data_IF_572076187254
#
_entry.id   IF_572076187254
#
_cell.length_a   1.000
_cell.length_b   1.000
_cell.length_c   1.000
_cell.angle_alpha   90.00
_cell.angle_beta   90.00
_cell.angle_gamma   90.00
#
_symmetry.space_group_name_H-M   'P 1'
#
loop_
_entity.id
_entity.type
_entity.pdbx_description
1 polymer ?
#
# COMPACT_ATOMS: atom_id res chain seq x y z
N UNK A 1 -0.65 37.88 -14.07
CA UNK A 1 -1.27 36.97 -12.86
C UNK A 1 -0.60 35.74 -13.42
N UNK A 2 0.76 34.93 -12.17
CA UNK A 2 0.83 33.53 -12.23
C UNK A 2 -0.14 33.15 -12.01
N UNK A 3 -0.79 31.66 -12.50
CA UNK A 3 -1.36 30.67 -12.00
C UNK A 3 -0.17 29.63 -11.30
N UNK A 4 -0.83 29.93 -10.08
CA UNK A 4 0.45 28.99 -9.30
C UNK A 4 -0.38 27.59 -9.92
N UNK A 5 0.31 26.37 -10.75
CA UNK A 5 0.07 25.35 -10.93
C UNK A 5 -0.19 24.59 -8.95
N UNK A 6 -1.21 24.65 -8.88
CA UNK A 6 -1.39 23.78 -7.83
C UNK A 6 -0.91 22.15 -7.22
N UNK A 7 -0.63 21.41 -5.97
CA UNK A 7 0.12 20.56 -5.75
C UNK A 7 -0.54 19.34 -6.64
N UNK A 8 -2.23 19.51 -6.54
CA UNK A 8 -3.43 18.36 -6.95
C UNK A 8 -3.20 18.53 -8.48
N UNK A 9 -3.24 19.51 -9.54
CA UNK A 9 -2.94 19.64 -10.53
C UNK A 9 -1.54 18.96 -10.92
N UNK A 10 -0.04 18.92 -10.36
CA UNK A 10 0.92 18.60 -10.01
C UNK A 10 0.44 16.71 -10.27
N UNK A 11 0.31 16.67 -9.19
CA UNK A 11 -0.08 14.73 -8.98
C UNK A 11 -1.00 14.50 -9.95
N UNK A 12 -2.01 14.90 -9.89
CA UNK A 12 -3.12 14.58 -11.43
C UNK A 12 -2.30 13.80 -12.99
N UNK A 13 -1.13 15.34 -13.00
CA UNK A 13 -0.32 15.01 -14.11
C UNK A 13 0.87 13.82 -14.36
N UNK A 14 1.56 14.13 -12.70
CA UNK A 14 2.19 12.83 -12.74
C UNK A 14 1.53 11.30 -12.80
N UNK A 15 0.63 10.88 -12.29
CA UNK A 15 -0.28 10.04 -12.60
C UNK A 15 -0.53 9.79 -13.76
N UNK A 16 -1.21 10.63 -14.38
CA UNK A 16 -1.47 10.52 -15.91
C UNK A 16 -0.43 10.25 -16.86
N UNK A 17 0.75 11.07 -16.66
CA UNK A 17 1.78 10.42 -17.19
C UNK A 17 2.28 9.01 -16.99
N UNK A 18 2.31 8.96 -15.70
CA UNK A 18 2.98 7.26 -15.16
C UNK A 18 1.93 6.26 -15.98
N UNK A 19 0.51 6.42 -16.07
CA UNK A 19 -0.56 5.73 -16.90
C UNK A 19 -0.22 6.06 -18.04
N UNK A 20 -0.40 6.67 -18.89
CA UNK A 20 -0.06 6.98 -20.07
C UNK A 20 0.98 6.70 -21.13
N UNK A 21 2.38 6.71 -20.33
CA UNK A 21 3.39 6.82 -20.99
C UNK A 21 4.08 5.38 -21.16
N UNK A 22 3.46 4.21 -21.48
CA UNK A 22 4.09 3.51 -21.46
C UNK A 22 4.14 2.36 -23.30
N UNK A 23 3.63 3.06 -24.12
CA UNK A 23 3.20 3.36 -25.69
C UNK A 23 4.35 2.63 -26.66
N UNK A 24 5.94 3.19 -26.19
CA UNK A 24 7.16 2.84 -27.07
C UNK A 24 8.43 2.73 -26.09
N UNK A 25 8.46 2.77 -24.44
CA UNK A 25 9.84 3.02 -23.98
C UNK A 25 10.25 1.76 -23.71
N UNK A 26 11.45 1.77 -23.56
CA UNK A 26 12.26 0.78 -23.03
C UNK A 26 11.77 0.58 -20.95
N UNK A 27 11.70 -0.77 -20.99
CA UNK A 27 12.09 -0.94 -20.02
C UNK A 27 13.07 -0.34 -18.71
N UNK A 28 14.03 0.08 -18.94
CA UNK A 28 15.13 1.04 -18.45
C UNK A 28 14.24 2.28 -18.22
N UNK A 29 14.38 3.09 -19.14
CA UNK A 29 13.28 4.61 -19.38
C UNK A 29 11.86 4.51 -18.41
N UNK A 30 11.33 3.31 -18.59
CA UNK A 30 10.53 3.13 -17.54
C UNK A 30 10.54 3.61 -16.16
N UNK A 31 11.75 2.47 -15.43
CA UNK A 31 11.99 3.08 -14.49
C UNK A 31 12.58 4.45 -14.05
N UNK A 32 13.60 5.17 -14.57
CA UNK A 32 13.44 6.07 -14.64
C UNK A 32 12.63 6.91 -14.21
N UNK A 33 11.97 7.16 -15.10
CA UNK A 33 10.54 8.16 -15.19
C UNK A 33 10.32 7.83 -14.19
N UNK A 34 9.95 7.05 -13.69
CA UNK A 34 8.73 6.31 -12.46
C UNK A 34 10.21 7.07 -11.02
N UNK A 35 11.05 6.70 -11.10
CA UNK A 35 12.30 7.23 -9.66
C UNK A 35 11.99 8.47 -9.82
N UNK A 36 12.10 9.57 -11.37
CA UNK A 36 11.95 11.16 -11.12
C UNK A 36 10.07 11.27 -10.66
N UNK A 37 9.16 10.62 -10.67
CA UNK A 37 7.57 10.85 -10.94
C UNK A 37 7.92 10.96 -8.97
N UNK A 38 8.65 9.40 -8.24
CA UNK A 38 8.32 9.33 -6.92
C UNK A 38 9.02 10.57 -6.52
N UNK A 39 9.96 11.04 -6.73
CA UNK A 39 10.96 12.05 -6.52
C UNK A 39 9.82 13.39 -6.05
N UNK A 40 9.30 13.60 -7.56
CA UNK A 40 8.44 14.54 -7.52
C UNK A 40 7.24 14.56 -6.68
N UNK A 41 6.73 13.26 -6.15
CA UNK A 41 5.85 12.89 -5.74
C UNK A 41 5.71 13.44 -3.94
N UNK A 42 7.08 13.26 -3.67
CA UNK A 42 7.78 13.04 -2.18
C UNK A 42 7.81 14.95 -1.89
N UNK A 43 7.78 15.89 -2.90
CA UNK A 43 7.81 17.50 -3.30
C UNK A 43 6.50 17.83 -2.47
N UNK A 44 5.15 16.83 -2.57
CA UNK A 44 4.00 17.23 -3.17
C UNK A 44 3.73 17.50 -1.49
N UNK A 45 2.50 18.64 -0.94
CA UNK A 45 2.13 18.56 -0.19
C UNK A 45 0.96 16.73 0.27
N UNK A 46 0.87 16.43 1.36
CA UNK A 46 0.37 15.25 1.47
C UNK A 46 -1.31 15.33 0.97
N UNK A 47 -2.01 16.13 1.50
CA UNK A 47 -3.37 17.00 1.31
C UNK A 47 -3.85 16.90 0.00
N UNK A 48 -2.64 16.85 -1.12
CA UNK A 48 -2.62 17.22 -2.54
C UNK A 48 -2.48 15.67 -3.23
N UNK A 49 -2.10 14.83 -2.36
CA UNK A 49 -2.05 13.13 -3.04
C UNK A 49 -3.15 12.74 -2.77
N UNK A 50 -3.74 11.85 -3.97
CA UNK A 50 -4.88 11.13 -4.20
C UNK A 50 -4.43 9.49 -3.47
N UNK A 51 -4.93 8.80 -2.70
CA UNK A 51 -4.96 7.41 -1.96
C UNK A 51 -4.69 6.17 -3.30
N UNK A 52 -5.92 6.61 -4.25
CA UNK A 52 -6.02 6.10 -5.09
C UNK A 52 -4.77 5.74 -6.41
N UNK A 53 -4.52 7.28 -6.65
CA UNK A 53 -3.97 7.60 -7.60
C UNK A 53 -2.03 7.19 -7.16
N UNK A 54 -1.52 6.95 -5.83
CA UNK A 54 -0.69 6.70 -5.75
C UNK A 54 -0.55 4.88 -5.39
N UNK A 55 -1.72 3.87 -4.90
CA UNK A 55 -1.93 2.57 -4.94
C UNK A 55 -1.72 2.30 -6.70
N UNK A 56 -2.43 3.41 -7.48
CA UNK A 56 -2.17 3.01 -8.87
C UNK A 56 -0.61 3.30 -9.41
N UNK A 57 -0.14 4.16 -9.00
CA UNK A 57 1.74 4.00 -9.03
C UNK A 57 2.41 2.90 -8.34
N UNK A 58 1.96 2.24 -7.08
CA UNK A 58 2.58 1.22 -6.52
C UNK A 58 2.15 -0.04 -7.16
N UNK A 59 0.84 -0.08 -7.93
CA UNK A 59 0.81 -1.27 -8.67
C UNK A 59 1.30 -1.34 -10.27
N UNK A 60 1.62 -0.09 -10.81
CA UNK A 60 2.89 -0.42 -11.85
C UNK A 60 4.08 -0.35 -11.80
N UNK A 61 4.52 0.24 -10.73
CA UNK A 61 5.71 -0.02 -9.72
C UNK A 61 6.22 -1.54 -9.45
N UNK A 62 4.99 -1.91 -8.94
CA UNK A 62 5.23 -3.80 -8.85
C UNK A 62 5.43 -4.44 -10.08
N UNK A 63 5.20 -3.90 -11.07
CA UNK A 63 5.33 -4.86 -12.63
C UNK A 63 6.62 -4.83 -13.10
N UNK A 64 7.43 -3.67 -12.11
CA UNK A 64 8.66 -3.40 -13.10
C UNK A 64 9.38 -4.33 -12.23
N UNK A 65 10.53 -4.57 -12.80
CA UNK A 65 11.81 -5.63 -12.35
C UNK A 65 13.10 -4.66 -11.85
N UNK A 66 13.22 -4.16 -12.65
CA UNK A 66 14.67 -3.22 -12.74
C UNK A 66 14.51 -1.83 -11.31
N UNK A 67 13.41 -1.34 -10.79
CA UNK A 67 13.36 -0.66 -10.13
C UNK A 67 14.26 -0.49 -8.65
N UNK A 68 14.88 0.63 -8.57
CA UNK A 68 15.78 0.73 -7.66
C UNK A 68 14.67 0.10 -6.30
N UNK A 69 15.26 -0.13 -5.15
CA UNK A 69 14.97 -0.54 -4.13
C UNK A 69 15.15 0.78 -3.12
N UNK A 70 15.85 1.91 -3.08
CA UNK A 70 15.02 2.63 -2.48
C UNK A 70 13.63 3.79 -2.99
N UNK A 71 13.85 4.04 -4.57
CA UNK A 71 12.81 4.69 -4.80
C UNK A 71 11.00 3.25 -4.59
N UNK A 72 11.10 2.29 -4.62
CA UNK A 72 10.32 1.46 -4.10
C UNK A 72 10.06 1.51 -2.52
N UNK A 73 11.14 1.83 -1.60
CA UNK A 73 11.09 2.13 -0.49
C UNK A 73 10.15 3.57 -0.03
N UNK A 74 10.75 4.66 -0.68
CA UNK A 74 10.14 5.59 -0.63
C UNK A 74 8.54 6.28 -1.27
N UNK A 75 8.44 5.19 -1.93
CA UNK A 75 6.54 5.09 -3.09
C UNK A 75 6.22 4.10 -1.86
N UNK A 76 6.62 3.20 -1.25
CA UNK A 76 5.71 2.18 -0.15
C UNK A 76 5.64 3.37 1.46
N UNK A 77 6.12 4.44 1.28
CA UNK A 77 6.05 5.36 2.56
C UNK A 77 5.35 5.87 2.53
N UNK A 78 5.20 6.67 1.03
CA UNK A 78 3.96 7.65 0.69
C UNK A 78 3.17 6.88 0.74
N UNK A 79 2.49 5.87 0.09
CA UNK A 79 1.45 4.76 0.47
C UNK A 79 1.19 4.14 1.57
N UNK A 80 1.84 4.12 2.20
CA UNK A 80 1.74 3.84 3.99
C UNK A 80 1.40 4.89 5.02
N UNK A 81 1.70 6.16 4.69
CA UNK A 81 1.01 7.42 5.17
C UNK A 81 -0.66 7.39 5.30
N UNK A 82 -0.76 7.20 4.03
CA UNK A 82 -2.29 7.44 3.58
C UNK A 82 -3.42 6.29 3.99
N UNK A 83 -2.86 4.91 4.48
CA UNK A 83 -3.73 3.87 4.59
C UNK A 83 -5.35 3.77 5.42
N UNK A 84 -5.27 5.16 6.03
CA UNK A 84 -6.50 5.50 6.42
C UNK A 84 -7.33 6.09 5.85
N UNK A 85 -7.30 6.03 4.39
CA UNK A 85 -7.78 6.23 3.27
C UNK A 85 -8.00 5.01 2.36
N UNK A 86 -7.51 4.33 2.44
CA UNK A 86 -7.38 2.75 1.45
C UNK A 86 -8.81 2.47 2.01
N UNK A 87 -8.71 1.28 1.15
CA UNK A 87 -9.94 0.20 0.57
C UNK A 87 -9.14 -1.35 0.18
N UNK A 88 -9.88 -2.11 0.54
CA UNK A 88 -9.63 -3.43 0.18
C UNK A 88 -8.60 -3.53 -0.91
N UNK A 89 -9.52 -2.99 -1.87
CA UNK A 89 -9.02 -3.97 -3.10
C UNK A 89 -7.72 -2.86 -3.44
N UNK A 90 -7.30 -1.85 -2.38
CA UNK A 90 -6.14 -1.22 -2.92
C UNK A 90 -4.51 -2.34 -1.99
N UNK A 91 -5.21 -3.05 -0.94
CA UNK A 91 -4.34 -3.72 -0.26
C UNK A 91 -4.08 -5.51 -1.30
N UNK A 92 -5.15 -5.63 -2.43
CA UNK A 92 -4.80 -6.66 -2.98
C UNK A 92 -4.09 -6.94 -4.36
N UNK A 93 -2.64 -6.55 -3.70
CA UNK A 93 -1.77 -6.67 -4.85
C UNK A 93 -1.50 -8.04 -4.84
N UNK A 94 -0.96 -8.42 -6.48
CA UNK A 94 -1.19 -9.65 -6.43
C UNK A 94 0.62 -9.98 -6.14
N UNK A 95 0.95 -11.21 -5.58
CA UNK A 95 2.06 -11.40 -5.15
C UNK A 95 3.83 -11.55 -6.55
N UNK A 96 4.40 -10.50 -6.46
CA UNK A 96 5.45 -10.82 -7.37
C UNK A 96 6.15 -12.78 -7.39
N UNK A 97 6.04 -13.22 -6.09
CA UNK A 97 5.92 -14.48 -6.40
C UNK A 97 5.14 -15.78 -6.43
N UNK A 98 4.18 -15.92 -7.78
CA UNK A 98 3.15 -16.61 -7.96
C UNK A 98 3.04 -17.56 -7.10
N UNK A 99 4.30 -18.63 -6.77
CA UNK A 99 4.33 -20.14 -6.25
C UNK A 99 4.06 -19.49 -5.06
N UNK A 100 3.74 -18.60 -3.89
CA UNK A 100 4.07 -18.69 -2.20
C UNK A 100 2.88 -18.17 -2.00
N UNK A 101 1.93 -17.09 -2.46
CA UNK A 101 0.95 -17.08 -1.68
C UNK A 101 -0.05 -16.22 -3.45
N UNK A 102 -1.28 -15.93 -3.07
CA UNK A 102 -2.32 -15.01 -4.47
C UNK A 102 -1.61 -13.12 -4.20
N UNK A 103 -1.31 -12.89 -2.73
CA UNK A 103 -1.74 -11.11 -3.02
C UNK A 103 -0.18 -10.84 -2.15
N UNK A 104 0.51 -9.75 -2.22
CA UNK A 104 1.45 -9.63 -1.37
C UNK A 104 1.76 -9.07 -0.50
N UNK A 105 1.38 -10.25 0.59
CA UNK A 105 1.66 -9.80 2.09
C UNK A 105 3.09 -9.42 2.79
N UNK A 106 3.64 -9.43 2.07
CA UNK A 106 5.17 -8.66 2.55
C UNK A 106 5.14 -6.96 2.31
N UNK A 107 4.49 -6.63 1.21
CA UNK A 107 3.97 -4.87 0.64
C UNK A 107 2.96 -4.68 1.83
N UNK A 108 1.80 -5.37 1.85
CA UNK A 108 0.97 -4.95 3.15
C UNK A 108 1.21 -4.62 4.73
N UNK A 109 2.58 -5.52 5.13
CA UNK A 109 3.24 -5.57 6.51
C UNK A 109 3.97 -4.44 6.36
N UNK A 110 4.87 -4.05 5.31
CA UNK A 110 5.91 -2.83 4.88
C UNK A 110 4.96 -1.57 5.19
N UNK A 111 3.57 -1.35 4.58
CA UNK A 111 2.71 -0.29 4.36
C UNK A 111 2.24 -0.12 6.06
N UNK A 112 1.97 -1.11 6.82
CA UNK A 112 1.35 -1.13 7.92
C UNK A 112 2.28 -0.66 9.10
N UNK A 113 3.81 -0.75 8.35
CA UNK A 113 4.74 -0.50 9.79
C UNK A 113 5.12 1.11 9.46
N UNK A 114 5.08 1.41 8.11
CA UNK A 114 4.96 2.75 7.69
C UNK A 114 4.26 3.50 8.70
N UNK A 115 2.44 3.47 8.50
CA UNK A 115 1.88 3.79 8.76
C UNK A 115 1.77 4.00 10.50
N UNK A 116 2.49 3.00 11.25
CA UNK A 116 2.25 3.05 12.50
C UNK A 116 3.95 3.81 13.07
N UNK A 117 4.95 3.44 12.34
CA UNK A 117 6.20 4.45 12.76
C UNK A 117 5.84 5.67 12.80
N UNK A 118 4.70 6.17 11.56
CA UNK A 118 3.93 7.68 11.72
C UNK A 118 3.45 7.99 12.75
N UNK A 119 2.95 7.54 14.17
CA UNK A 119 2.29 6.79 15.36
C UNK A 119 2.06 8.50 15.83
N UNK A 120 3.07 9.32 15.76
CA UNK A 120 3.06 10.25 16.64
C UNK A 120 1.56 11.52 15.79
N UNK A 121 1.15 11.21 14.77
CA UNK A 121 0.51 12.28 13.85
C UNK A 121 -0.77 11.53 13.75
N UNK A 122 -1.20 10.22 14.27
CA UNK A 122 -2.29 9.44 13.85
C UNK A 122 -3.72 9.62 15.12
N UNK A 123 -4.62 10.57 14.80
CA UNK A 123 -5.87 10.28 15.14
C UNK A 123 -6.16 8.91 15.55
N UNK A 124 -7.02 9.22 16.97
CA UNK A 124 -7.41 7.20 17.22
C UNK A 124 -8.64 7.00 15.89
N UNK A 125 -9.41 8.04 15.09
CA UNK A 125 -10.06 7.67 14.11
C UNK A 125 -9.46 6.78 12.79
N UNK A 126 -8.21 7.37 12.64
CA UNK A 126 -7.18 6.55 11.40
C UNK A 126 -6.76 5.74 11.67
N UNK A 127 -6.38 5.58 13.31
CA UNK A 127 -6.05 3.79 13.41
C UNK A 127 -7.08 3.12 13.51
N UNK A 128 -8.21 3.35 14.10
CA UNK A 128 -9.07 2.12 13.70
C UNK A 128 -9.89 1.87 12.06
N UNK A 129 -9.82 3.10 11.44
CA UNK A 129 -9.70 2.48 10.00
C UNK A 129 -9.50 1.62 9.59
N UNK A 130 -7.32 1.67 9.86
CA UNK A 130 -6.68 1.09 9.48
C UNK A 130 -6.33 -0.43 10.20
N UNK A 131 -7.37 -1.00 11.42
CA UNK A 131 -7.15 -1.81 12.06
C UNK A 131 -8.49 -2.49 11.17
N UNK A 132 -9.83 -2.00 10.90
CA UNK A 132 -10.54 -2.51 10.81
C UNK A 132 -10.52 -3.07 9.09
N UNK A 133 -9.88 -2.28 8.01
CA UNK A 133 -8.84 -2.63 6.97
C UNK A 133 -8.00 -3.91 6.82
N UNK A 134 -7.38 -3.69 7.90
CA UNK A 134 -6.22 -4.84 8.32
C UNK A 134 -7.35 -6.42 8.78
N UNK A 135 -8.00 -6.11 9.63
CA UNK A 135 -8.94 -6.97 9.71
C UNK A 135 -9.27 -7.91 8.29
N UNK A 136 -10.01 -6.88 7.85
CA UNK A 136 -10.75 -7.15 6.40
C UNK A 136 -9.62 -7.73 5.49
N UNK A 137 -8.40 -7.61 5.30
CA UNK A 137 -7.33 -8.15 5.05
C UNK A 137 -6.80 -9.40 5.16
N UNK A 138 -6.79 -9.77 6.57
CA UNK A 138 -6.92 -10.91 7.11
C UNK A 138 -7.34 -12.25 6.70
N UNK A 139 -8.91 -11.58 6.39
CA UNK A 139 -10.39 -12.57 6.35
C UNK A 139 -10.22 -12.89 5.09
N UNK A 140 -9.72 -12.10 3.97
CA UNK A 140 -9.60 -12.32 2.78
C UNK A 140 -8.15 -13.31 2.21
N UNK A 141 -7.19 -13.17 3.25
CA UNK A 141 -5.86 -13.71 2.82
C UNK A 141 -6.04 -15.35 3.70
N UNK A 142 -6.78 -15.62 4.94
CA UNK A 142 -6.89 -16.75 5.58
C UNK A 142 -7.17 -17.90 4.98
N UNK A 143 -8.06 -17.75 3.98
CA UNK A 143 -8.16 -19.04 3.37
C UNK A 143 -6.94 -19.59 2.42
N UNK A 144 -5.99 -18.44 2.02
CA UNK A 144 -4.95 -19.02 1.74
C UNK A 144 -3.78 -19.97 1.75
N UNK A 145 -4.01 -21.50 1.72
CA UNK A 145 -3.38 -22.91 1.97
C UNK A 145 -1.57 -22.30 2.24
N UNK A 146 -0.85 -21.45 0.89
CA UNK A 146 0.53 -21.13 0.93
C UNK A 146 0.66 -20.15 2.08
N UNK A 147 -0.01 -19.17 2.83
CA UNK A 147 0.03 -18.09 3.70
C UNK A 147 0.57 -18.82 4.62
N UNK A 148 2.28 -18.81 5.42
CA UNK A 148 2.90 -19.22 6.52
C UNK A 148 2.27 -18.41 8.05
N UNK A 149 2.13 -19.21 8.96
CA UNK A 149 2.02 -18.65 9.97
C UNK A 149 2.66 -17.89 10.73
N UNK A 150 3.47 -17.84 10.30
CA UNK A 150 4.66 -16.44 10.61
C UNK A 150 4.30 -15.07 10.06
N UNK A 151 3.50 -14.97 8.39
CA UNK A 151 3.07 -14.22 7.81
C UNK A 151 1.65 -13.37 8.87
N UNK A 152 0.85 -14.51 9.05
CA UNK A 152 -0.47 -14.46 9.47
C UNK A 152 -0.40 -13.56 10.78
N UNK A 153 0.22 -14.32 11.80
CA UNK A 153 0.99 -13.68 13.03
C UNK A 153 1.41 -12.44 12.69
N UNK A 154 1.55 -11.87 12.33
CA UNK A 154 2.67 -11.25 11.82
C UNK A 154 1.48 -9.74 11.33
N UNK A 155 0.71 -9.51 10.72
CA UNK A 155 -0.63 -9.05 9.99
C UNK A 155 -1.61 -8.73 11.77
N UNK A 156 -1.54 -9.69 12.38
CA UNK A 156 -2.57 -10.19 13.20
C UNK A 156 -1.61 -8.53 14.56
N UNK A 157 -0.66 -8.69 15.04
CA UNK A 157 0.50 -8.19 15.78
C UNK A 157 1.04 -6.62 14.97
N UNK A 158 0.72 -6.49 14.08
CA UNK A 158 1.26 -5.22 13.87
C UNK A 158 0.42 -4.06 14.29
N UNK A 159 -0.65 -4.12 14.65
CA UNK A 159 -1.56 -3.06 15.35
C UNK A 159 -1.86 -3.23 16.52
N UNK A 160 -1.30 -2.01 17.61
CA UNK A 160 -2.06 -2.47 18.99
C UNK A 160 -3.37 -2.87 19.49
N UNK A 161 -3.56 -3.39 19.87
CA UNK A 161 -5.21 -3.86 20.33
C UNK A 161 -5.95 -2.91 20.73
N UNK A 162 -5.92 -1.85 21.05
CA UNK A 162 -6.31 -0.41 21.31
C UNK A 162 -6.71 -0.19 20.19
N UNK A 163 -6.64 -0.65 19.27
CA UNK A 163 -6.44 -0.11 17.49
C UNK A 163 -8.07 -0.77 17.46
N UNK A 164 -8.38 -1.25 17.85
CA UNK A 164 -9.42 -2.49 16.95
C UNK A 164 -10.99 -2.09 18.51
N UNK A 165 -11.96 -1.49 17.85
CA UNK A 165 -13.13 -1.13 18.38
C UNK A 165 -13.88 -2.92 19.04
N UNK A 166 -13.54 -3.74 17.82
CA UNK A 166 -14.53 -4.98 18.08
C UNK A 166 -13.27 -6.35 17.65
N UNK A 167 -12.94 -7.42 18.16
CA UNK A 167 -12.05 -8.29 17.84
C UNK A 167 -12.88 -9.65 16.94
N UNK A 168 -14.45 -9.23 16.27
CA UNK A 168 -14.94 -10.27 15.72
C UNK A 168 -14.64 -10.82 14.44
N UNK A 169 -13.94 -9.67 13.67
CA UNK A 169 -13.74 -9.89 12.18
C UNK A 169 -12.05 -10.12 12.67
N UNK A 170 -11.15 -10.22 13.40
CA UNK A 170 -9.80 -11.10 13.67
C UNK A 170 -10.17 -12.12 14.00
N UNK A 171 -11.22 -12.46 15.06
CA UNK A 171 -11.42 -13.88 15.55
C UNK A 171 -11.94 -14.67 14.64
N UNK A 172 -12.87 -14.38 13.28
CA UNK A 172 -13.52 -14.54 12.35
C UNK A 172 -12.22 -14.94 11.43
N UNK A 173 -11.32 -14.30 11.20
CA UNK A 173 -10.04 -14.55 9.97
C UNK A 173 -9.00 -15.57 10.75
N UNK A 174 -9.22 -15.60 12.05
CA UNK A 174 -8.49 -16.75 12.56
C UNK A 174 -8.85 -17.99 12.48
N UNK A 175 -10.35 -17.92 12.96
CA UNK A 175 -11.18 -19.14 12.64
C UNK A 175 -10.84 -19.94 11.11
N UNK A 176 -11.20 -18.85 9.97
CA UNK A 176 -11.08 -19.40 8.77
C UNK A 176 -9.49 -19.81 8.38
N UNK A 177 -8.37 -18.98 8.99
CA UNK A 177 -7.06 -19.48 8.79
C UNK A 177 -6.88 -20.91 9.39
N UNK A 178 -7.56 -21.00 10.54
CA UNK A 178 -7.22 -22.43 11.19
C UNK A 178 -7.73 -23.59 10.22
N UNK A 179 -8.93 -23.12 10.22
CA UNK A 179 -9.61 -24.41 8.95
C UNK A 179 -9.29 -25.03 7.58
N UNK A 180 -8.38 -24.10 7.26
CA UNK A 180 -7.36 -24.51 5.70
C UNK A 180 -5.98 -24.95 6.09
N UNK A 181 -5.45 -24.62 7.42
CA UNK A 181 -3.62 -25.35 7.94
C UNK A 181 -3.94 -27.07 7.78
#
# INVERSE_FOLDING_TARGET
MSQKLDHATIFRFIVFRLKSGYISVTASEKCKITEVAINLLSLLDRSSLSCRGLFDILQAVSRLKNISKFYALKLEHLVGSMLDQATLDHLLVPSPHKNHHVYDVNLVLRLLKVFILEGSTMSRNQLRKVASLTDSYLIEVAPDIRLKPSKFAALIMVLPDPARESSDRLYQAIDMYLQVC
#
